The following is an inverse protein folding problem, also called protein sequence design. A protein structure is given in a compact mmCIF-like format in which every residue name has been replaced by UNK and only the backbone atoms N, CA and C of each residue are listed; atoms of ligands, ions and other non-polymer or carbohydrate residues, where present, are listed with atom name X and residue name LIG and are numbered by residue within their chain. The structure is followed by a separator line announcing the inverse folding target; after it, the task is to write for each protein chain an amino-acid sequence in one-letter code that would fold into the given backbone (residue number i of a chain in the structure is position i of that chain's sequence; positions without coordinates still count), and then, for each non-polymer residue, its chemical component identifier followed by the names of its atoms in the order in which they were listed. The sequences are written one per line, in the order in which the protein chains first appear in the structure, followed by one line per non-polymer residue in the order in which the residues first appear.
data_IF_319282516851
#
_entry.id   IF_319282516851
#
_cell.length_a   1.000
_cell.length_b   1.000
_cell.length_c   1.000
_cell.angle_alpha   90.00
_cell.angle_beta   90.00
_cell.angle_gamma   90.00
#
_symmetry.space_group_name_H-M   'P 1'
#
loop_
_entity.id
_entity.type
_entity.pdbx_description
1 polymer ?
#
# COMPACT_ATOMS: atom_id res chain seq x y z
N UNK A 1 -14.07 -0.13 -12.65
CA UNK A 1 -13.81 -0.80 -11.36
C UNK A 1 -15.10 -1.81 -11.16
N UNK A 2 -15.38 -2.69 -11.13
CA UNK A 2 -16.13 -3.21 -10.95
C UNK A 2 -16.70 -3.40 -9.21
N UNK A 3 -17.42 -2.50 -8.79
CA UNK A 3 -17.75 -2.34 -7.74
C UNK A 3 -18.63 -3.05 -7.22
N UNK A 4 -19.84 -3.64 -7.61
CA UNK A 4 -21.09 -4.09 -7.61
C UNK A 4 -20.45 -5.84 -7.23
N UNK A 5 -19.99 -6.12 -8.11
CA UNK A 5 -19.24 -7.59 -7.94
C UNK A 5 -18.48 -7.83 -6.95
N UNK A 6 -17.90 -6.52 -6.43
CA UNK A 6 -16.61 -6.60 -4.93
C UNK A 6 -17.86 -6.86 -4.19
N UNK A 7 -19.33 -6.57 -3.91
CA UNK A 7 -19.75 -6.35 -2.78
C UNK A 7 -21.12 -7.53 -2.89
N UNK A 8 -20.97 -8.40 -3.99
CA UNK A 8 -22.00 -9.13 -4.23
C UNK A 8 -20.77 -10.84 -3.88
N UNK A 9 -19.66 -10.80 -3.57
CA UNK A 9 -18.77 -11.51 -3.43
C UNK A 9 -18.26 -11.54 -1.75
N UNK A 10 -18.72 -10.40 -1.45
CA UNK A 10 -18.84 -10.18 0.55
C UNK A 10 -20.27 -10.89 0.55
N UNK A 11 -21.23 -10.70 -0.11
CA UNK A 11 -22.50 -11.25 0.54
C UNK A 11 -22.42 -12.59 0.51
N UNK A 12 -22.17 -13.11 -0.87
CA UNK A 12 -21.79 -14.63 -0.78
C UNK A 12 -21.20 -15.36 0.44
N UNK A 13 -20.17 -14.58 1.03
CA UNK A 13 -19.63 -15.03 2.15
C UNK A 13 -20.04 -14.94 3.49
N UNK A 14 -20.83 -13.85 3.38
CA UNK A 14 -21.95 -13.55 4.83
C UNK A 14 -22.78 -14.47 5.32
N UNK A 15 -22.85 -14.77 6.43
CA UNK A 15 -23.97 -15.51 6.82
C UNK A 15 -25.28 -14.97 6.50
N UNK A 16 -26.28 -16.30 6.40
CA UNK A 16 -27.70 -16.09 6.19
C UNK A 16 -28.27 -15.10 7.45
N UNK A 17 -29.32 -14.20 7.40
CA UNK A 17 -29.33 -13.40 8.80
C UNK A 17 -29.06 -12.53 8.96
N UNK A 18 -27.95 -11.98 8.39
CA UNK A 18 -26.81 -10.99 8.40
C UNK A 18 -26.59 -9.51 8.00
N UNK A 19 -26.28 -8.92 8.09
CA UNK A 19 -26.00 -7.68 8.27
C UNK A 19 -24.45 -7.11 8.04
N UNK A 20 -23.60 -6.13 7.28
CA UNK A 20 -22.26 -5.71 7.69
C UNK A 20 -22.94 -4.11 7.51
N UNK A 21 -22.10 -3.20 8.47
CA UNK A 21 -22.22 -1.83 8.12
C UNK A 21 -20.53 -1.08 8.45
N UNK A 22 -21.10 -0.84 7.14
CA UNK A 22 -19.10 -0.40 7.16
C UNK A 22 -18.74 0.95 6.92
N UNK A 23 -18.55 1.83 8.13
CA UNK A 23 -17.93 3.63 8.13
C UNK A 23 -16.95 3.73 7.54
N UNK A 24 -17.22 4.77 6.33
CA UNK A 24 -16.25 5.39 5.79
C UNK A 24 -15.41 5.90 6.55
N UNK A 25 -15.43 6.20 8.17
CA UNK A 25 -14.65 7.17 8.94
C UNK A 25 -15.14 8.43 9.16
N UNK A 26 -14.33 9.82 10.12
CA UNK A 26 -14.59 10.48 10.22
C UNK A 26 -13.14 11.45 10.36
N UNK A 27 -13.37 12.49 9.82
CA UNK A 27 -12.17 13.31 9.59
C UNK A 27 -11.93 13.96 11.01
N UNK A 28 -10.37 13.77 11.19
CA UNK A 28 -9.71 14.37 12.73
C UNK A 28 -8.78 15.39 12.61
N UNK A 29 -9.65 16.35 12.89
CA UNK A 29 -8.60 17.46 13.61
C UNK A 29 -7.47 17.21 14.23
N UNK A 30 -6.33 17.80 13.70
CA UNK A 30 -5.09 17.75 13.85
C UNK A 30 -4.80 18.70 15.38
N UNK A 31 -5.29 20.33 14.69
CA UNK A 31 -5.30 21.73 15.42
C UNK A 31 -6.37 22.24 15.24
N UNK A 32 -7.43 22.94 15.68
CA UNK A 32 -8.12 23.69 15.72
C UNK A 32 -9.09 23.67 14.55
N UNK A 33 -8.99 23.85 13.29
CA UNK A 33 -9.84 23.71 12.12
C UNK A 33 -9.28 22.87 10.87
N UNK A 34 -8.23 22.41 11.18
CA UNK A 34 -7.09 21.96 10.18
C UNK A 34 -7.17 20.74 10.32
N UNK A 35 -7.35 19.91 8.86
CA UNK A 35 -7.32 18.35 9.37
C UNK A 35 -6.35 17.62 8.84
N UNK A 36 -6.13 16.58 9.38
CA UNK A 36 -4.98 15.32 8.95
C UNK A 36 -5.70 15.34 7.40
N UNK A 37 -4.55 15.43 6.69
CA UNK A 37 -4.72 14.95 5.20
C UNK A 37 -4.57 13.37 5.01
N UNK A 38 -3.97 12.66 5.80
CA UNK A 38 -3.26 11.33 5.68
C UNK A 38 -4.59 10.50 5.95
N UNK A 39 -5.24 11.33 7.15
CA UNK A 39 -6.59 10.63 7.76
C UNK A 39 -7.80 11.12 7.64
N UNK A 40 -8.03 12.06 6.75
CA UNK A 40 -9.20 12.87 5.74
C UNK A 40 -9.38 11.63 4.57
N UNK A 41 -8.59 10.04 4.38
CA UNK A 41 -9.05 9.50 3.14
C UNK A 41 -10.52 8.22 4.04
N UNK A 42 -11.07 7.92 2.98
CA UNK A 42 -12.06 6.94 3.68
C UNK A 42 -11.54 5.75 4.14
N UNK A 43 -12.19 5.02 5.06
CA UNK A 43 -11.72 3.56 5.44
C UNK A 43 -11.30 2.67 3.85
N UNK A 44 -10.41 2.13 3.79
CA UNK A 44 -10.01 1.45 2.71
C UNK A 44 -10.65 0.46 2.68
N UNK A 45 -11.30 -0.50 3.16
CA UNK A 45 -12.23 -1.95 3.19
C UNK A 45 -13.83 -0.59 2.47
N UNK A 46 -13.85 0.03 3.04
CA UNK A 46 -15.40 1.44 2.62
C UNK A 46 -14.53 1.81 0.86
N UNK A 47 -13.90 2.48 0.78
CA UNK A 47 -13.51 2.48 -0.79
C UNK A 47 -13.00 0.96 -1.98
N UNK A 48 -12.58 0.33 -0.92
CA UNK A 48 -12.53 -0.71 -2.02
C UNK A 48 -14.14 -1.83 -2.52
N UNK A 49 -15.34 -1.42 -1.69
CA UNK A 49 -16.40 -1.47 -1.53
C UNK A 49 -17.31 -0.68 -2.81
N UNK A 50 -16.94 0.56 -2.71
CA UNK A 50 -17.69 1.78 -2.84
C UNK A 50 -16.94 2.61 -3.81
N UNK A 51 -15.85 2.69 -3.82
CA UNK A 51 -15.48 3.61 -4.86
C UNK A 51 -15.33 5.03 -4.25
N UNK A 52 -15.77 5.17 -3.44
CA UNK A 52 -16.39 6.34 -2.97
C UNK A 52 -15.13 6.97 -1.46
N UNK A 53 -14.57 8.44 -1.56
CA UNK A 53 -13.33 8.68 -0.91
C UNK A 53 -13.52 9.42 0.19
N UNK A 54 -14.63 10.17 0.74
CA UNK A 54 -15.18 10.65 1.60
C UNK A 54 -15.20 10.38 2.54
N UNK A 55 -15.07 10.92 3.52
CA UNK A 55 -15.42 10.66 5.31
C UNK A 55 -17.21 10.67 5.23
N UNK A 56 -18.15 10.24 6.65
CA UNK A 56 -18.98 10.58 6.62
C UNK A 56 -20.09 9.93 5.64
N UNK A 57 -19.89 8.72 5.44
CA UNK A 57 -20.29 7.76 4.68
C UNK A 57 -20.44 6.67 5.30
N UNK A 58 -21.81 5.74 4.95
CA UNK A 58 -22.31 4.29 5.92
C UNK A 58 -22.89 3.67 4.61
N UNK A 59 -21.89 2.06 4.23
CA UNK A 59 -22.30 1.10 3.37
C UNK A 59 -23.03 -0.03 4.43
N UNK A 60 -23.83 -0.20 3.87
CA UNK A 60 -25.18 -1.61 4.79
C UNK A 60 -25.03 -2.26 3.88
N UNK A 61 -24.87 -3.45 3.97
CA UNK A 61 -25.17 -5.10 3.00
C UNK A 61 -26.31 -5.41 4.38
N UNK A 62 -27.19 -5.92 3.71
CA UNK A 62 -28.37 -6.92 4.36
C UNK A 62 -28.55 -8.03 3.65
N UNK A 63 -28.64 -9.04 4.18
CA UNK A 63 -28.62 -10.39 3.54
C UNK A 63 -29.76 -10.77 4.36
N UNK A 64 -30.71 -10.47 5.30
CA UNK A 64 -31.83 -10.71 5.78
C UNK A 64 -32.70 -11.02 4.63
N UNK A 65 -33.02 -10.47 3.78
CA UNK A 65 -33.66 -10.54 2.88
C UNK A 65 -33.36 -10.69 1.58
N UNK A 66 -34.66 -11.18 0.48
CA UNK A 66 -34.50 -11.89 -0.54
C UNK A 66 -35.02 -11.35 -1.68
N UNK A 67 -34.23 -10.71 -3.17
CA UNK A 67 -32.78 -10.36 -3.35
C UNK A 67 -31.71 -9.48 -1.66
N UNK A 68 -30.69 -9.95 -1.49
CA UNK A 68 -29.70 -8.68 -0.75
C UNK A 68 -29.67 -7.81 -1.02
N UNK A 69 -29.85 -6.64 -0.19
CA UNK A 69 -29.80 -5.03 -0.30
C UNK A 69 -28.15 -4.66 0.27
N UNK A 70 -28.25 -3.62 -0.64
CA UNK A 70 -27.15 -2.54 -0.86
C UNK A 70 -27.63 -1.66 -0.25
N UNK A 71 -27.33 -0.89 0.59
CA UNK A 71 -27.46 0.54 0.73
C UNK A 71 -26.53 1.79 1.40
N UNK A 72 -26.43 3.27 0.89
CA UNK A 72 -25.36 3.58 1.28
C UNK A 72 -25.89 4.62 1.61
N UNK A 73 -25.77 5.21 2.53
CA UNK A 73 -25.59 6.84 3.41
C UNK A 73 -24.53 7.55 3.21
N UNK A 74 -24.89 9.12 2.55
CA UNK A 74 -24.20 10.13 2.76
C UNK A 74 -24.78 11.41 3.38
N UNK A 75 -23.67 12.62 3.43
CA UNK A 75 -23.92 13.41 3.96
C UNK A 75 -25.21 14.39 2.92
N UNK A 76 -26.12 15.30 4.16
CA UNK A 76 -26.59 15.66 2.92
C UNK A 76 -25.68 17.56 2.57
N UNK A 77 -26.08 17.98 1.03
CA UNK A 77 -25.27 19.09 0.76
C UNK A 77 -25.94 20.45 1.82
N UNK A 78 -25.05 20.80 2.60
CA UNK A 78 -25.11 21.93 3.91
C UNK A 78 -24.60 23.18 2.32
N UNK A 79 -25.38 24.02 1.68
CA UNK A 79 -24.30 25.08 0.48
C UNK A 79 -23.43 25.89 1.38
N UNK A 80 -23.52 26.48 3.00
CA UNK A 80 -22.99 27.33 3.45
C UNK A 80 -21.85 26.25 4.08
N UNK A 81 -21.46 25.16 4.44
CA UNK A 81 -20.34 24.52 4.81
C UNK A 81 -19.29 23.99 3.62
N UNK A 82 -20.25 24.34 2.35
CA UNK A 82 -19.32 23.34 0.88
C UNK A 82 -18.40 24.80 0.41
N UNK A 83 -18.96 26.02 1.23
CA UNK A 83 -18.57 27.05 0.39
C UNK A 83 -16.98 27.00 1.35
N UNK A 84 -16.86 26.62 2.68
CA UNK A 84 -15.98 26.23 3.72
C UNK A 84 -15.07 25.12 3.35
N UNK A 85 -15.58 24.23 3.01
CA UNK A 85 -14.91 22.23 3.07
C UNK A 85 -14.88 21.80 1.58
N UNK A 86 -15.37 22.27 0.71
CA UNK A 86 -15.67 22.24 -0.67
C UNK A 86 -17.05 21.80 -0.65
N UNK A 87 -17.11 20.97 -1.65
CA UNK A 87 -18.64 20.27 -2.70
C UNK A 87 -18.96 18.89 -2.18
N UNK A 88 -19.81 18.28 -1.50
CA UNK A 88 -20.21 17.20 -0.71
C UNK A 88 -19.97 16.39 -2.22
N UNK A 89 -20.29 14.99 -2.27
CA UNK A 89 -20.97 14.19 -3.22
C UNK A 89 -22.39 13.80 -3.54
N UNK A 90 -22.67 14.05 -4.39
CA UNK A 90 -24.46 14.11 -4.71
C UNK A 90 -24.92 12.90 -4.56
N UNK A 91 -26.39 12.16 -4.59
CA UNK A 91 -26.82 11.31 -4.62
C UNK A 91 -26.50 10.33 -6.11
N UNK A 92 -26.81 10.95 -6.90
CA UNK A 92 -26.19 10.89 -8.51
C UNK A 92 -24.82 10.73 -9.02
N UNK A 93 -24.27 11.32 -8.29
CA UNK A 93 -22.22 11.05 -8.21
C UNK A 93 -22.47 9.75 -7.43
N UNK A 94 -22.96 9.88 -6.54
CA UNK A 94 -22.40 8.47 -5.07
C UNK A 94 -22.80 7.17 -6.30
N UNK A 95 -24.18 7.29 -7.16
CA UNK A 95 -24.93 6.18 -8.19
C UNK A 95 -23.62 6.07 -8.89
N UNK A 96 -23.32 6.97 -9.80
CA UNK A 96 -22.43 6.81 -10.84
C UNK A 96 -20.99 6.31 -10.40
N UNK A 97 -20.52 6.41 -9.14
CA UNK A 97 -19.33 6.12 -8.91
C UNK A 97 -19.35 4.42 -8.20
N UNK A 98 -20.65 4.15 -7.52
CA UNK A 98 -20.63 2.68 -6.97
C UNK A 98 -21.73 1.81 -7.08
N UNK A 99 -22.21 2.35 -8.38
CA UNK A 99 -23.28 2.02 -9.00
C UNK A 99 -24.39 0.86 -7.34
N UNK A 100 -24.85 1.89 -6.64
CA UNK A 100 -25.35 1.87 -5.47
C UNK A 100 -26.89 2.30 -6.06
N UNK A 101 -27.75 2.36 -6.12
CA UNK A 101 -29.44 2.77 -6.34
C UNK A 101 -29.87 3.10 -5.18
N UNK A 102 -29.66 2.30 -4.29
CA UNK A 102 -30.80 2.82 -2.45
C UNK A 102 -29.43 3.69 -1.86
N UNK A 103 -29.85 4.75 -2.06
CA UNK A 103 -29.00 5.97 -1.30
C UNK A 103 -29.51 7.13 -0.82
N UNK A 104 -29.92 7.05 0.86
CA UNK A 104 -30.31 7.59 1.74
C UNK A 104 -29.47 8.68 2.41
N UNK A 105 -29.76 9.66 3.26
CA UNK A 105 -28.73 10.45 3.95
C UNK A 105 -28.84 10.20 5.01
N UNK A 106 -27.56 10.56 5.89
CA UNK A 106 -26.91 9.78 6.98
C UNK A 106 -28.05 9.73 8.24
N UNK A 107 -28.27 11.29 8.50
CA UNK A 107 -29.46 11.25 9.47
C UNK A 107 -30.63 10.16 9.28
N UNK A 108 -31.10 9.10 8.27
CA UNK A 108 -32.07 8.19 7.86
C UNK A 108 -30.93 7.06 8.32
N UNK A 109 -29.80 7.07 8.82
CA UNK A 109 -29.15 5.50 8.63
C UNK A 109 -30.00 4.80 10.18
N UNK A 110 -30.33 5.39 11.46
CA UNK A 110 -30.38 5.07 12.58
C UNK A 110 -32.21 4.70 12.54
N UNK A 111 -33.09 5.55 11.85
CA UNK A 111 -33.99 5.17 11.47
C UNK A 111 -34.63 3.79 10.52
N UNK A 112 -33.40 3.34 9.72
CA UNK A 112 -33.60 2.12 8.74
C UNK A 112 -32.77 1.03 9.66
N UNK A 113 -31.66 1.51 10.29
CA UNK A 113 -30.96 0.22 10.92
C UNK A 113 -31.96 -0.34 12.22
N UNK A 114 -32.73 0.25 12.57
CA UNK A 114 -34.03 -0.08 13.90
C UNK A 114 -35.41 -1.02 13.25
N UNK A 115 -35.36 -0.43 12.13
CA UNK A 115 -36.36 -0.64 11.15
C UNK A 115 -35.72 -2.77 10.74
N UNK A 116 -34.30 -2.16 10.31
CA UNK A 116 -33.72 -3.87 9.78
C UNK A 116 -33.98 -4.66 11.28
N UNK A 117 -33.36 -4.02 12.57
CA UNK A 117 -33.05 -4.55 13.56
C UNK A 117 -34.33 -5.02 14.36
N UNK A 118 -35.92 -4.70 13.91
CA UNK A 118 -36.90 -5.05 14.56
C UNK A 118 -37.67 -6.36 13.68
N UNK A 119 -36.72 -6.97 12.67
CA UNK A 119 -36.68 -8.56 12.21
C UNK A 119 -36.53 -9.31 13.15
N UNK A 120 -37.27 -10.13 13.63
CA UNK A 120 -36.58 -11.52 13.98
C UNK A 120 -35.97 -12.57 13.83
N UNK A 121 -35.13 -12.05 12.27
CA UNK A 121 -34.12 -12.82 11.98
C UNK A 121 -33.00 -12.17 11.30
N UNK A 122 -32.45 -10.93 11.96
CA UNK A 122 -31.07 -10.65 12.48
C UNK A 122 -30.66 -11.54 13.46
N UNK A 123 -29.35 -12.17 13.31
CA UNK A 123 -28.61 -13.14 13.84
C UNK A 123 -27.23 -12.70 14.05
N UNK A 124 -26.49 -11.90 13.05
CA UNK A 124 -24.60 -11.75 13.26
C UNK A 124 -25.07 -9.91 12.74
N UNK A 125 -24.37 -9.40 12.70
CA UNK A 125 -23.72 -7.74 12.15
C UNK A 125 -22.21 -7.77 11.92
N UNK A 126 -21.54 -7.31 11.11
CA UNK A 126 -20.77 -7.85 10.85
C UNK A 126 -20.03 -6.01 10.43
N UNK A 127 -18.85 -5.75 11.05
CA UNK A 127 -18.27 -4.43 11.64
C UNK A 127 -16.39 -4.39 10.52
N UNK A 128 -15.85 -3.71 10.21
CA UNK A 128 -14.63 -4.14 9.73
C UNK A 128 -13.88 -3.95 11.56
N UNK A 129 -13.67 -3.95 12.19
CA UNK A 129 -13.29 -4.20 13.31
C UNK A 129 -11.63 -4.58 13.50
N UNK A 130 -10.80 -4.27 12.42
CA UNK A 130 -9.38 -4.64 12.35
C UNK A 130 -8.12 -3.67 12.75
N UNK A 131 -7.09 -3.99 13.23
CA UNK A 131 -6.63 -3.36 14.43
C UNK A 131 -5.31 -3.63 14.30
N UNK A 132 -4.25 -3.17 13.88
CA UNK A 132 -2.94 -3.39 13.34
C UNK A 132 -2.03 -3.89 14.91
N UNK A 133 -2.16 -3.19 15.80
CA UNK A 133 -1.64 -3.87 17.10
C UNK A 133 -3.01 -2.96 18.32
N UNK A 134 -2.63 -3.90 19.16
CA UNK A 134 -3.47 -3.75 20.71
C UNK A 134 -3.61 -2.00 20.96
N UNK A 135 -2.59 -1.59 20.83
CA UNK A 135 -2.18 -0.51 21.14
C UNK A 135 -2.67 0.81 20.57
N UNK A 136 -2.81 0.78 19.01
CA UNK A 136 -3.77 1.65 18.01
C UNK A 136 -4.70 2.27 18.70
N UNK A 137 -5.02 3.31 18.48
CA UNK A 137 -6.39 4.01 18.58
C UNK A 137 -7.22 3.25 17.83
N UNK A 138 -8.89 3.28 18.51
CA UNK A 138 -9.89 2.65 17.57
C UNK A 138 -10.35 2.89 16.62
N UNK A 139 -10.41 2.31 15.56
CA UNK A 139 -10.74 2.99 14.10
C UNK A 139 -12.20 3.36 14.58
N UNK A 140 -12.88 3.98 13.53
CA UNK A 140 -14.15 4.28 13.72
C UNK A 140 -15.34 3.32 13.89
N UNK A 141 -14.83 2.03 12.82
CA UNK A 141 -15.98 0.99 12.79
C UNK A 141 -15.87 0.38 14.38
N UNK A 142 -14.51 0.30 14.93
CA UNK A 142 -14.50 -0.09 15.86
C UNK A 142 -15.30 0.18 17.17
N UNK A 143 -15.44 1.72 16.91
CA UNK A 143 -16.16 2.22 18.18
C UNK A 143 -17.66 1.93 17.84
N UNK A 144 -18.18 1.90 16.71
CA UNK A 144 -19.51 2.06 15.96
C UNK A 144 -19.85 0.61 16.50
N UNK A 145 -19.49 -0.61 16.13
CA UNK A 145 -19.15 -2.17 16.65
C UNK A 145 -19.23 -1.91 18.10
N UNK A 146 -18.36 -1.23 19.08
CA UNK A 146 -19.35 -1.69 20.40
C UNK A 146 -20.01 -0.85 20.92
N UNK A 147 -20.73 0.44 20.46
CA UNK A 147 -22.27 1.14 20.30
C UNK A 147 -22.97 -0.04 20.20
N UNK A 148 -22.92 -0.63 18.77
CA UNK A 148 -23.97 -1.98 18.12
C UNK A 148 -24.16 -2.70 19.07
N UNK A 149 -22.94 -3.38 19.89
CA UNK A 149 -23.33 -4.22 21.10
C UNK A 149 -23.82 -4.00 22.26
N UNK A 150 -24.04 -2.63 22.46
CA UNK A 150 -24.59 -2.25 23.13
C UNK A 150 -26.14 -2.18 23.12
N UNK A 151 -26.65 -1.42 22.17
CA UNK A 151 -28.01 -1.46 21.93
C UNK A 151 -28.36 -2.33 21.32
N UNK A 152 -27.80 -3.54 20.83
CA UNK A 152 -28.78 -4.74 20.15
C UNK A 152 -27.96 -6.19 20.41
N UNK A 153 -27.95 -6.36 22.09
CA UNK A 153 -27.16 -7.60 22.63
C UNK A 153 -27.61 -9.08 22.75
N UNK A 154 -28.58 -8.92 21.98
CA UNK A 154 -28.63 -10.45 21.53
C UNK A 154 -28.47 -10.54 20.00
N UNK A 155 -27.34 -9.94 18.89
CA UNK A 155 -27.25 -9.72 17.75
C UNK A 155 -25.64 -10.14 17.71
N UNK A 156 -24.79 -11.24 17.37
CA UNK A 156 -23.49 -11.39 17.24
C UNK A 156 -22.97 -10.18 16.55
N UNK A 157 -21.89 -9.92 17.04
CA UNK A 157 -20.96 -9.20 15.78
C UNK A 157 -19.79 -9.81 15.89
N UNK A 158 -19.59 -9.81 14.76
CA UNK A 158 -18.47 -10.33 13.92
C UNK A 158 -17.77 -9.68 12.81
N UNK A 159 -16.28 -9.93 12.65
CA UNK A 159 -15.46 -9.02 11.47
C UNK A 159 -15.40 -9.27 10.25
N UNK A 160 -15.63 -8.08 9.87
CA UNK A 160 -15.70 -8.06 8.34
C UNK A 160 -14.47 -7.81 7.66
N UNK A 161 -13.52 -7.47 8.34
CA UNK A 161 -12.10 -7.55 7.37
C UNK A 161 -11.61 -8.87 6.75
N UNK A 162 -11.46 -10.16 7.27
CA UNK A 162 -11.50 -11.23 6.92
C UNK A 162 -11.62 -11.84 5.48
N UNK A 163 -13.07 -10.82 5.74
CA UNK A 163 -14.18 -11.41 3.99
C UNK A 163 -13.19 -10.32 3.14
N UNK A 164 -13.33 -9.14 3.46
CA UNK A 164 -12.51 -8.31 2.49
C UNK A 164 -11.61 -8.30 2.30
N UNK A 165 -10.31 -8.78 3.09
CA UNK A 165 -8.87 -9.05 2.99
C UNK A 165 -9.00 -10.23 1.76
N UNK A 166 -9.37 -11.05 1.96
CA UNK A 166 -9.75 -12.14 0.86
C UNK A 166 -9.54 -11.64 -0.40
N UNK A 167 -10.44 -10.83 -0.23
CA UNK A 167 -10.94 -10.37 -1.31
C UNK A 167 -10.00 -9.56 -2.71
N UNK A 168 -9.49 -8.56 -1.67
CA UNK A 168 -8.46 -7.58 -1.92
C UNK A 168 -6.95 -8.26 -1.90
N UNK A 169 -6.64 -9.29 -1.93
CA UNK A 169 -5.65 -10.09 -1.86
C UNK A 169 -5.00 -10.84 -3.60
N UNK A 170 -6.33 -10.18 -4.10
CA UNK A 170 -6.56 -10.56 -5.92
C UNK A 170 -7.14 -9.41 -6.50
N UNK A 171 -5.88 -9.06 -7.18
CA UNK A 171 -6.33 -7.65 -7.74
C UNK A 171 -7.47 -7.83 -9.30
N UNK A 172 -8.36 -6.96 -9.38
CA UNK A 172 -9.08 -7.00 -10.55
C UNK A 172 -7.78 -6.85 -11.70
N UNK A 173 -8.47 -6.54 -13.10
CA UNK A 173 -7.92 -5.27 -14.61
C UNK A 173 -7.25 -4.25 -14.28
N UNK A 174 -8.15 -3.39 -13.69
CA UNK A 174 -8.45 -2.17 -13.61
C UNK A 174 -7.79 -1.53 -12.09
N UNK A 175 -7.76 -2.40 -10.88
CA UNK A 175 -6.08 -1.96 -9.87
C UNK A 175 -4.96 -2.53 -10.33
N UNK A 176 -4.60 -3.50 -11.09
CA UNK A 176 -3.37 -3.98 -12.08
C UNK A 176 -3.09 -2.82 -13.10
N UNK A 177 -3.83 -1.95 -13.82
CA UNK A 177 -3.64 -1.23 -14.26
C UNK A 177 -3.87 0.01 -13.84
N UNK A 178 -3.72 0.46 -12.58
CA UNK A 178 -4.21 1.67 -11.76
C UNK A 178 -2.60 1.80 -10.94
N UNK A 179 -2.19 0.34 -10.65
CA UNK A 179 -0.89 0.17 -10.02
C UNK A 179 0.34 0.55 -10.86
N UNK A 180 0.22 0.28 -12.27
CA UNK A 180 1.10 0.37 -13.21
C UNK A 180 1.27 2.04 -13.51
N UNK A 181 0.20 2.37 -13.90
CA UNK A 181 0.39 3.87 -13.77
C UNK A 181 1.19 4.85 -12.89
N UNK A 182 0.97 4.36 -11.10
CA UNK A 182 1.51 4.60 -10.44
C UNK A 182 2.61 3.91 -10.37
N UNK A 183 3.38 2.80 -10.87
CA UNK A 183 4.65 2.53 -11.12
C UNK A 183 5.45 3.54 -12.34
N UNK A 184 5.08 4.04 -13.47
CA UNK A 184 5.20 4.49 -14.44
C UNK A 184 5.59 6.05 -13.96
N UNK A 185 4.64 6.65 -13.09
CA UNK A 185 4.84 7.80 -12.24
C UNK A 185 6.38 7.69 -11.75
N UNK A 186 6.32 6.73 -10.79
CA UNK A 186 7.13 6.68 -9.99
C UNK A 186 9.21 6.80 -10.61
N UNK A 187 9.10 5.72 -12.09
CA UNK A 187 9.82 5.59 -12.84
C UNK A 187 10.34 7.19 -13.46
N UNK A 188 9.59 7.89 -13.32
CA UNK A 188 9.33 9.54 -14.37
C UNK A 188 10.45 10.09 -12.87
N UNK A 189 9.64 10.04 -12.02
CA UNK A 189 10.12 10.44 -10.60
C UNK A 189 12.06 9.99 -10.70
N UNK A 190 11.88 8.79 -10.41
CA UNK A 190 13.50 8.38 -10.32
C UNK A 190 14.74 8.42 -11.12
N UNK A 191 14.10 9.03 -12.45
CA UNK A 191 14.62 9.43 -13.75
C UNK A 191 15.08 10.56 -13.70
N UNK A 192 14.08 11.81 -13.01
CA UNK A 192 14.44 12.73 -12.87
C UNK A 192 15.85 13.33 -11.42
N UNK A 193 15.00 12.10 -10.41
CA UNK A 193 16.52 12.27 -9.37
C UNK A 193 18.02 11.74 -9.57
N UNK A 194 18.05 10.95 -10.80
CA UNK A 194 19.12 10.74 -11.45
C UNK A 194 19.95 11.03 -12.19
N UNK A 195 18.87 12.39 -12.93
CA UNK A 195 19.27 13.46 -13.51
C UNK A 195 19.89 14.51 -12.85
N UNK A 196 19.39 14.78 -11.72
CA UNK A 196 19.94 15.97 -10.57
C UNK A 196 21.04 15.78 -9.59
N UNK A 197 20.75 14.07 -9.39
CA UNK A 197 21.71 14.01 -8.00
C UNK A 197 23.27 14.49 -8.35
N UNK A 198 23.74 14.61 -7.35
CA UNK A 198 25.04 15.33 -6.93
C UNK A 198 25.83 15.24 -5.68
N UNK A 199 27.01 15.33 -5.50
CA UNK A 199 27.59 15.27 -4.03
C UNK A 199 27.32 16.85 -3.04
N UNK A 200 26.95 17.16 -2.23
CA UNK A 200 26.69 18.32 -1.41
C UNK A 200 25.49 18.50 -1.17
N UNK A 201 24.39 17.93 -2.34
CA UNK A 201 22.87 17.76 -2.35
C UNK A 201 22.18 17.17 -0.90
N UNK A 202 21.00 17.53 0.17
CA UNK A 202 20.42 16.99 1.15
C UNK A 202 19.78 15.83 0.35
N UNK A 203 19.50 14.99 1.55
CA UNK A 203 18.30 13.80 1.39
C UNK A 203 17.19 14.54 0.58
N UNK A 204 16.33 15.37 1.60
CA UNK A 204 15.56 16.20 1.08
C UNK A 204 15.37 16.89 0.27
N UNK A 205 16.29 17.08 -0.67
CA UNK A 205 16.35 17.55 -2.08
C UNK A 205 16.16 16.75 -3.21
N UNK A 206 16.34 15.21 -2.96
CA UNK A 206 16.21 14.12 -4.14
C UNK A 206 15.17 13.51 -3.70
N UNK A 207 14.18 13.45 -2.20
CA UNK A 207 12.80 13.60 -2.13
C UNK A 207 11.79 14.18 -2.82
N UNK A 208 12.42 16.05 -2.65
CA UNK A 208 11.74 16.86 -3.26
C UNK A 208 11.63 16.32 -5.19
N UNK A 209 12.87 16.64 -5.63
CA UNK A 209 13.02 16.12 -7.03
C UNK A 209 12.06 14.90 -7.89
N UNK A 210 12.03 14.06 -6.46
CA UNK A 210 10.77 13.29 -6.78
C UNK A 210 9.43 13.08 -6.37
N UNK A 211 9.01 13.85 -5.77
CA UNK A 211 7.60 14.54 -5.06
C UNK A 211 7.52 15.92 -6.00
N UNK A 212 7.94 16.18 -6.97
CA UNK A 212 7.60 17.31 -7.84
C UNK A 212 7.20 16.80 -9.18
N UNK A 213 7.61 15.53 -9.45
CA UNK A 213 7.56 15.46 -10.93
C UNK A 213 6.23 14.06 -10.38
N UNK A 214 6.22 13.15 -9.87
CA UNK A 214 4.73 12.78 -9.78
C UNK A 214 3.42 13.28 -9.47
N UNK A 215 3.52 14.41 -8.39
CA UNK A 215 2.57 14.98 -8.15
C UNK A 215 2.36 15.84 -9.43
N UNK A 216 3.30 16.60 -10.20
CA UNK A 216 3.02 17.16 -11.78
C UNK A 216 2.39 16.20 -12.64
N UNK A 217 2.96 15.12 -12.51
CA UNK A 217 2.38 13.63 -13.32
C UNK A 217 0.76 13.13 -12.95
N UNK A 218 -0.01 13.63 -11.95
CA UNK A 218 -0.96 13.19 -11.83
C UNK A 218 -1.25 12.82 -10.16
N UNK A 219 -0.38 12.54 -9.87
CA UNK A 219 -0.24 11.44 -8.32
C UNK A 219 -1.05 12.32 -7.41
N UNK A 220 -1.95 11.47 -6.74
CA UNK A 220 -2.76 12.25 -5.31
C UNK A 220 -1.64 12.70 -4.35
N UNK A 221 -0.75 11.81 -3.98
CA UNK A 221 0.44 12.12 -2.97
C UNK A 221 1.28 10.89 -3.37
N UNK A 222 2.34 10.87 -1.99
CA UNK A 222 3.22 9.60 -2.48
C UNK A 222 2.42 8.31 -1.67
N UNK A 223 2.59 7.23 -1.96
CA UNK A 223 2.56 5.82 -1.82
C UNK A 223 2.59 5.85 -0.08
N UNK A 224 3.59 6.42 0.54
CA UNK A 224 4.04 6.63 1.96
C UNK A 224 5.09 7.37 1.93
N UNK A 225 5.29 7.61 3.22
CA UNK A 225 7.25 8.72 3.59
C UNK A 225 8.45 8.16 2.55
N UNK A 226 8.45 8.87 1.83
CA UNK A 226 9.69 8.96 0.63
C UNK A 226 11.45 8.70 2.42
N UNK A 227 12.02 7.54 1.68
CA UNK A 227 13.30 7.25 2.11
C UNK A 227 14.11 7.66 1.36
N UNK A 228 15.08 8.40 1.54
CA UNK A 228 16.19 8.88 0.87
C UNK A 228 17.36 8.68 2.27
N UNK A 229 18.09 7.33 1.81
CA UNK A 229 19.08 7.62 3.10
C UNK A 229 20.69 7.35 2.47
N UNK A 230 21.23 8.48 2.67
CA UNK A 230 22.97 8.02 2.34
C UNK A 230 23.97 7.58 2.86
N UNK A 231 24.87 7.28 2.62
CA UNK A 231 25.96 6.20 3.23
C UNK A 231 25.45 6.06 4.31
N UNK A 232 25.84 5.78 5.82
CA UNK A 232 25.39 5.11 6.90
C UNK A 232 23.21 4.93 6.87
N UNK A 233 22.63 6.44 6.83
CA UNK A 233 21.75 6.00 6.82
C UNK A 233 20.95 5.07 5.77
N UNK A 234 21.66 4.93 4.50
CA UNK A 234 20.83 3.76 4.05
C UNK A 234 21.14 1.93 4.38
N UNK A 235 21.78 2.30 5.25
CA UNK A 235 21.67 1.18 6.70
C UNK A 235 20.45 0.44 7.11
N UNK A 236 19.84 1.99 7.73
CA UNK A 236 18.61 2.22 8.31
C UNK A 236 17.00 1.68 7.53
N UNK A 237 16.29 0.51 8.13
CA UNK A 237 15.27 0.33 7.23
C UNK A 237 14.46 1.42 6.77
N UNK A 238 13.77 1.77 7.65
CA UNK A 238 12.47 3.14 7.85
C UNK A 238 13.62 4.19 8.05
N UNK A 239 14.47 4.90 7.50
CA UNK A 239 15.12 6.53 7.32
C UNK A 239 14.13 7.42 6.92
N UNK A 240 13.22 8.21 7.98
CA UNK A 240 12.33 9.16 6.86
C UNK A 240 12.72 10.67 7.42
N UNK A 241 14.35 10.70 8.23
CA UNK A 241 14.45 12.07 8.60
C UNK A 241 14.64 13.28 7.17
N UNK A 242 15.55 12.32 5.92
CA UNK A 242 16.39 13.25 4.96
C UNK A 242 16.70 14.17 5.09
N UNK A 243 17.65 14.42 5.97
CA UNK A 243 18.37 15.61 6.04
C UNK A 243 19.93 15.69 5.80
N UNK A 244 20.69 14.85 5.81
CA UNK A 244 21.95 15.00 5.85
C UNK A 244 22.59 15.14 4.61
N UNK A 245 23.28 15.66 4.46
CA UNK A 245 24.47 15.71 3.56
C UNK A 245 24.77 14.67 2.32
N UNK A 246 24.61 14.03 1.21
CA UNK A 246 25.05 13.04 0.51
C UNK A 246 26.79 13.79 0.38
N UNK A 247 27.33 12.58 0.60
CA UNK A 247 28.76 12.96 0.27
C UNK A 247 29.43 11.87 -1.00
N UNK A 248 30.42 13.26 -1.48
CA UNK A 248 30.94 12.28 -2.75
C UNK A 248 31.31 11.00 -2.43
N UNK A 249 31.51 10.14 -3.32
CA UNK A 249 31.59 8.45 -2.97
C UNK A 249 30.56 7.64 -2.15
N UNK A 250 29.92 8.01 -1.70
CA UNK A 250 28.36 7.69 -1.12
C UNK A 250 27.59 6.86 -1.93
N UNK A 251 26.70 6.18 -1.59
CA UNK A 251 25.23 5.52 -2.18
C UNK A 251 24.52 6.23 -1.43
N UNK A 252 23.29 6.42 -2.41
CA UNK A 252 21.88 6.79 -1.82
C UNK A 252 20.89 5.79 -2.15
N UNK A 253 20.38 5.05 -0.57
CA UNK A 253 19.31 4.14 -1.49
C UNK A 253 17.52 5.43 -0.95
N UNK A 254 16.70 5.22 -2.12
CA UNK A 254 15.76 5.39 -2.21
C UNK A 254 14.72 4.58 -2.22
N UNK A 255 13.62 4.79 -1.25
CA UNK A 255 12.10 4.26 -1.06
C UNK A 255 11.19 4.77 -1.33
N UNK A 256 10.44 4.75 -2.26
CA UNK A 256 9.65 5.50 -2.64
C UNK A 256 8.76 4.70 -3.56
N UNK A 257 7.48 5.97 -3.94
CA UNK A 257 6.28 5.32 -4.76
C UNK A 257 5.29 6.30 -4.68
N UNK A 258 4.48 6.50 -5.60
CA UNK A 258 3.11 7.26 -6.37
C UNK A 258 2.06 6.62 -5.77
N UNK A 259 0.72 7.68 -5.78
CA UNK A 259 -0.16 7.02 -5.45
C UNK A 259 -1.08 7.54 -6.34
N UNK A 260 -2.28 6.71 -7.07
CA UNK A 260 -3.03 7.12 -8.09
C UNK A 260 -4.07 6.20 -8.09
N UNK A 261 -5.36 7.26 -7.59
CA UNK A 261 -6.75 6.66 -7.20
C UNK A 261 -6.88 5.78 -6.41
N UNK A 262 -5.96 5.73 -5.39
CA UNK A 262 -6.31 5.13 -3.84
C UNK A 262 -4.96 4.02 -4.45
N UNK A 263 -4.12 3.46 -5.60
CA UNK A 263 -3.44 2.33 -5.50
C UNK A 263 -1.73 3.07 -5.72
N UNK A 264 -1.35 2.34 -4.92
CA UNK A 264 0.24 2.33 -5.12
C UNK A 264 0.95 1.45 -5.96
N UNK A 265 2.52 2.31 -6.20
CA UNK A 265 3.74 1.52 -6.36
C UNK A 265 4.82 1.62 -5.33
N UNK A 266 5.73 0.37 -4.96
CA UNK A 266 6.47 0.49 -3.95
C UNK A 266 7.92 0.26 -4.73
N UNK A 267 8.59 0.83 -4.84
CA UNK A 267 9.93 0.92 -5.11
C UNK A 267 11.30 1.31 -4.49
N UNK A 268 12.05 0.22 -4.34
CA UNK A 268 13.38 0.99 -3.85
C UNK A 268 14.70 0.83 -5.38
N UNK A 269 15.52 1.84 -5.21
CA UNK A 269 16.36 1.94 -5.89
C UNK A 269 17.85 2.40 -5.28
N UNK A 270 18.95 2.12 -5.34
CA UNK A 270 20.12 2.52 -4.59
C UNK A 270 20.80 3.03 -5.77
N UNK A 271 21.52 4.08 -5.72
CA UNK A 271 22.07 4.95 -6.79
C UNK A 271 23.46 5.51 -6.15
N UNK A 272 24.65 5.76 -6.51
CA UNK A 272 25.93 6.17 -6.88
C UNK A 272 25.77 7.86 -6.52
N UNK A 273 25.79 8.47 -5.81
CA UNK A 273 25.61 10.01 -5.90
C UNK A 273 26.51 10.54 -6.43
N UNK A 274 27.52 10.44 -6.77
CA UNK A 274 28.44 11.07 -7.91
C UNK A 274 28.56 10.57 -9.63
N UNK A 275 27.06 9.70 -9.40
CA UNK A 275 27.37 8.87 -10.80
C UNK A 275 28.21 7.72 -11.24
N UNK A 276 28.84 7.43 -9.89
CA UNK A 276 29.96 6.18 -9.80
C UNK A 276 29.72 5.21 -8.77
N UNK A 277 29.52 3.80 -9.43
CA UNK A 277 29.68 2.57 -8.15
C UNK A 277 31.23 2.62 -7.69
N UNK A 278 31.40 2.58 -6.58
CA UNK A 278 33.25 1.85 -6.59
C UNK A 278 33.12 0.05 -6.79
N UNK A 279 33.91 -0.33 -7.13
CA UNK A 279 34.12 -2.27 -6.64
C UNK A 279 33.73 -2.41 -6.04
N UNK A 280 33.60 -2.18 -5.00
CA UNK A 280 32.99 -2.74 -3.97
C UNK A 280 31.37 -2.79 -3.61
N UNK A 281 30.92 -1.43 -4.14
CA UNK A 281 29.58 -1.21 -3.84
C UNK A 281 28.85 -2.00 -5.15
N UNK A 282 29.23 -1.97 -6.69
CA UNK A 282 29.37 -2.79 -7.18
C UNK A 282 28.88 -4.16 -6.94
N UNK A 283 29.91 -4.76 -6.27
CA UNK A 283 29.91 -6.71 -5.88
C UNK A 283 28.95 -6.77 -4.87
N UNK A 284 28.25 -5.45 -3.99
CA UNK A 284 27.07 -5.78 -3.48
C UNK A 284 25.64 -5.41 -3.41
N UNK A 285 26.04 -4.61 -4.63
CA UNK A 285 24.78 -4.21 -5.92
C UNK A 285 24.27 -5.89 -6.74
N UNK A 286 25.47 -6.09 -7.32
CA UNK A 286 25.18 -7.33 -7.89
C UNK A 286 24.68 -8.56 -7.42
N UNK A 287 24.27 -8.71 -6.10
CA UNK A 287 23.94 -9.96 -5.08
C UNK A 287 22.16 -9.06 -4.80
N UNK A 288 22.61 -8.32 -4.32
CA UNK A 288 21.28 -7.96 -4.30
C UNK A 288 20.42 -8.23 -5.57
N UNK A 289 20.73 -7.84 -6.86
CA UNK A 289 20.25 -7.77 -8.23
C UNK A 289 20.01 -9.00 -8.65
N UNK A 290 21.09 -10.24 -8.40
CA UNK A 290 20.38 -11.57 -8.18
C UNK A 290 19.63 -12.19 -7.55
N UNK A 291 19.64 -11.63 -5.91
CA UNK A 291 18.39 -11.98 -5.55
C UNK A 291 17.22 -11.20 -5.69
N UNK A 292 16.64 -10.34 -6.39
CA UNK A 292 15.59 -9.64 -7.00
C UNK A 292 15.18 -10.34 -8.05
N UNK A 293 15.76 -10.72 -9.20
CA UNK A 293 16.01 -11.19 -10.49
C UNK A 293 15.12 -13.11 -10.01
N UNK A 294 15.86 -13.83 -9.05
CA UNK A 294 15.87 -15.17 -8.45
C UNK A 294 13.96 -14.90 -7.98
N UNK A 295 13.55 -14.04 -7.20
CA UNK A 295 12.22 -14.16 -6.84
C UNK A 295 11.03 -14.22 -8.20
N UNK A 296 11.25 -12.81 -9.02
CA UNK A 296 10.56 -13.29 -10.27
C UNK A 296 10.41 -14.41 -10.66
N UNK A 297 11.77 -15.11 -10.71
CA UNK A 297 11.56 -16.35 -11.42
C UNK A 297 11.28 -17.53 -11.10
N UNK A 298 11.47 -17.69 -9.45
CA UNK A 298 10.19 -18.43 -8.93
C UNK A 298 9.16 -18.32 -8.39
N UNK A 299 8.84 -16.98 -7.96
CA UNK A 299 7.28 -16.82 -7.72
C UNK A 299 6.00 -16.96 -8.66
N UNK A 300 5.53 -17.66 -7.92
CA UNK A 300 4.03 -18.69 -8.62
C UNK A 300 3.45 -18.55 -7.78
N UNK A 301 1.69 -18.82 -7.99
CA UNK A 301 0.77 -19.19 -7.49
C UNK A 301 0.89 -20.14 -6.38
N UNK A 302 0.53 -20.35 -5.02
CA UNK A 302 0.40 -21.49 -4.06
C UNK A 302 1.52 -21.13 -3.31
N UNK A 303 2.51 -20.59 -3.62
CA UNK A 303 3.70 -20.40 -2.62
C UNK A 303 3.39 -19.17 -1.86
N UNK A 304 4.45 -19.03 -0.49
CA UNK A 304 4.44 -17.90 0.34
C UNK A 304 5.08 -16.90 0.71
N UNK A 305 5.13 -15.80 0.76
CA UNK A 305 5.93 -14.53 1.06
C UNK A 305 7.28 -15.23 1.89
N UNK A 306 7.06 -16.37 2.61
CA UNK A 306 7.73 -16.55 3.63
C UNK A 306 8.94 -17.80 2.50
N UNK A 307 8.06 -18.49 2.12
CA UNK A 307 8.88 -19.35 0.97
C UNK A 307 9.39 -18.33 0.03
N UNK A 308 9.51 -17.44 -0.54
CA UNK A 308 10.19 -16.65 -1.40
C UNK A 308 11.20 -15.79 0.02
N UNK A 309 10.94 -15.59 0.84
CA UNK A 309 12.25 -14.99 1.57
C UNK A 309 13.67 -16.13 2.04
N UNK A 310 12.92 -17.75 2.25
CA UNK A 310 13.78 -18.23 2.75
C UNK A 310 14.73 -18.56 0.72
N UNK A 311 13.98 -18.46 -0.24
CA UNK A 311 14.88 -18.25 -1.29
C UNK A 311 15.91 -17.07 -1.78
N UNK A 312 15.48 -15.68 -1.43
CA UNK A 312 15.80 -14.63 -0.98
C UNK A 312 17.37 -14.83 0.03
N UNK A 313 17.79 -15.15 0.90
CA UNK A 313 18.41 -15.31 1.93
C UNK A 313 18.99 -16.52 1.40
N UNK A 314 19.46 -17.32 1.15
CA UNK A 314 19.55 -18.25 0.17
C UNK A 314 20.90 -17.51 -0.89
N UNK A 315 19.96 -16.80 -1.74
CA UNK A 315 21.29 -16.22 -2.80
C UNK A 315 22.18 -15.01 -1.98
N UNK A 316 21.32 -14.11 -0.82
CA UNK A 316 22.18 -13.07 -0.44
C UNK A 316 23.18 -13.83 0.10
N UNK A 317 23.01 -14.94 0.80
CA UNK A 317 23.86 -15.69 1.75
C UNK A 317 25.21 -15.95 1.01
N UNK A 318 24.92 -16.51 -0.23
CA UNK A 318 25.86 -17.07 -1.07
C UNK A 318 27.10 -15.89 -1.23
N UNK A 319 26.38 -14.89 -1.78
CA UNK A 319 27.40 -13.86 -2.36
C UNK A 319 27.84 -13.33 -1.02
N UNK A 320 27.01 -13.06 0.44
CA UNK A 320 28.00 -12.59 1.53
C UNK A 320 29.37 -13.67 1.52
N UNK A 321 28.92 -14.43 1.99
CA UNK A 321 30.01 -15.78 2.11
C UNK A 321 31.02 -16.05 0.95
N UNK A 322 31.06 -15.24 -0.09
CA UNK A 322 32.27 -15.08 -1.80
C UNK A 322 32.94 -13.86 -1.26
N UNK A 323 32.41 -12.87 -0.42
CA UNK A 323 32.56 -11.70 -0.32
C UNK A 323 33.41 -11.96 1.32
N UNK A 324 33.22 -13.18 1.82
CA UNK A 324 34.02 -13.43 3.16
C UNK A 324 33.40 -12.62 4.41
N UNK A 325 31.97 -11.72 4.07
CA UNK A 325 31.28 -11.17 5.41
C UNK A 325 30.92 -12.20 6.46
N UNK A 326 30.61 -13.11 5.21
CA UNK A 326 29.64 -14.78 6.35
C UNK A 326 30.88 -15.39 6.11
N UNK A 327 30.52 -16.35 7.32
CA UNK A 327 31.12 -17.81 7.28
C UNK A 327 30.10 -19.19 6.82
N UNK A 328 28.76 -19.14 7.46
CA UNK A 328 27.76 -19.60 6.83
C UNK A 328 26.64 -18.59 6.59
N UNK A 329 25.48 -19.32 6.27
CA UNK A 329 24.36 -18.58 5.93
C UNK A 329 23.15 -18.47 7.65
N UNK A 330 23.82 -19.38 8.54
CA UNK A 330 23.14 -18.52 10.01
C UNK A 330 23.50 -17.05 9.97
N UNK A 331 25.01 -16.78 9.36
CA UNK A 331 24.53 -15.44 10.17
C UNK A 331 24.28 -14.17 9.19
N UNK A 332 23.25 -14.33 8.16
CA UNK A 332 22.76 -13.53 6.98
C UNK A 332 22.06 -12.43 7.81
N UNK A 333 21.72 -13.01 9.01
CA UNK A 333 20.61 -12.36 9.91
C UNK A 333 21.41 -10.66 10.46
N UNK A 334 22.60 -10.83 10.00
CA UNK A 334 23.70 -9.11 10.54
C UNK A 334 23.61 -8.41 9.51
N UNK A 335 23.10 -8.76 7.86
CA UNK A 335 23.26 -8.17 7.05
C UNK A 335 21.62 -8.17 6.07
N UNK A 336 20.89 -9.13 6.40
CA UNK A 336 19.84 -8.63 6.33
C UNK A 336 18.47 -9.19 7.37
N UNK A 337 17.51 -7.87 8.03
CA UNK A 337 16.87 -8.56 8.83
C UNK A 337 15.26 -8.15 8.60
N UNK A 338 14.90 -7.92 7.47
CA UNK A 338 13.52 -7.80 7.01
C UNK A 338 13.09 -9.08 5.88
N UNK A 339 11.87 -9.14 5.52
CA UNK A 339 11.32 -10.02 4.64
C UNK A 339 11.67 -9.47 3.24
N UNK A 340 11.42 -10.51 2.19
CA UNK A 340 11.67 -10.30 1.11
C UNK A 340 10.32 -9.48 0.70
N UNK A 341 9.39 -10.06 0.90
CA UNK A 341 7.73 -9.45 0.25
C UNK A 341 7.13 -8.93 1.45
N UNK A 342 5.88 -8.18 0.74
CA UNK A 342 4.75 -8.10 1.14
C UNK A 342 3.24 -8.12 -0.04
N UNK A 343 2.33 -8.01 0.20
CA UNK A 343 1.26 -7.56 -0.67
C UNK A 343 1.14 -6.02 -1.08
N UNK A 344 0.87 -5.50 -2.03
CA UNK A 344 0.80 -4.40 -2.71
C UNK A 344 -0.77 -4.01 -2.96
N UNK A 345 -1.14 -2.92 -3.18
CA UNK A 345 -2.72 -2.33 -3.34
C UNK A 345 -2.89 -1.70 -3.05
N UNK A 346 -4.33 -0.91 -2.57
CA UNK A 346 -4.53 -0.09 -1.87
C UNK A 346 -3.69 0.16 -0.31
N UNK A 347 -3.12 -0.67 0.19
CA UNK A 347 -2.38 -0.27 1.17
C UNK A 347 -0.85 -0.59 0.48
N UNK A 348 0.18 0.17 0.95
CA UNK A 348 1.71 -0.13 0.62
C UNK A 348 1.81 -1.51 1.01
N UNK A 349 1.60 -1.91 2.59
CA UNK A 349 1.90 -3.12 2.70
C UNK A 349 0.34 -3.62 3.03
N UNK A 350 -0.29 -4.11 2.07
CA UNK A 350 -1.47 -4.88 1.66
C UNK A 350 -2.03 -5.73 2.56
N UNK A 351 -3.00 -6.25 2.44
CA UNK A 351 -3.97 -6.72 3.95
C UNK A 351 -4.07 -8.19 3.11
N UNK A 352 -3.54 -9.09 4.21
CA UNK A 352 -3.98 -10.47 3.82
C UNK A 352 -4.78 -11.24 5.29
N UNK A 353 -5.40 -12.17 5.15
CA UNK A 353 -6.00 -13.14 6.06
C UNK A 353 -5.16 -13.37 7.17
N UNK A 354 -3.85 -14.24 6.47
CA UNK A 354 -3.21 -14.30 7.70
C UNK A 354 -1.65 -14.58 6.81
N UNK A 355 -0.63 -14.52 7.71
CA UNK A 355 0.54 -14.75 7.87
C UNK A 355 1.34 -15.53 6.65
N UNK A 356 0.47 -16.89 6.67
CA UNK A 356 0.82 -18.04 6.12
C UNK A 356 -0.06 -17.83 4.83
N UNK A 357 -0.84 -16.68 4.30
CA UNK A 357 -1.51 -16.57 3.38
C UNK A 357 -1.01 -17.10 2.04
N UNK A 358 -1.72 -18.06 0.73
CA UNK A 358 -1.10 -18.12 -0.36
C UNK A 358 -0.87 -17.24 -1.54
N UNK A 359 -0.07 -16.85 -2.03
CA UNK A 359 -0.14 -16.04 -3.51
C UNK A 359 -0.71 -16.97 -4.52
N UNK A 360 -2.11 -16.31 -4.96
CA UNK A 360 -2.98 -16.00 -6.00
C UNK A 360 -2.40 -15.38 -7.31
N UNK A 361 -2.82 -16.19 -8.53
CA UNK A 361 -3.21 -15.33 -9.47
C UNK A 361 -4.00 -13.64 -9.48
N UNK A 362 -3.14 -12.90 -9.82
CA UNK A 362 -3.73 -11.28 -9.58
C UNK A 362 -3.37 -10.79 -8.21
N UNK A 363 -2.39 -11.80 -7.71
CA UNK A 363 -2.01 -11.00 -6.38
C UNK A 363 -0.84 -10.09 -6.54
N UNK A 364 -0.62 -8.44 -6.21
CA UNK A 364 0.42 -8.05 -6.55
C UNK A 364 1.49 -7.70 -5.31
N UNK A 365 2.61 -7.70 -5.43
CA UNK A 365 3.33 -8.30 -4.05
C UNK A 365 5.03 -7.76 -4.48
N UNK A 366 5.63 -7.13 -3.25
CA UNK A 366 7.02 -6.49 -3.58
C UNK A 366 8.05 -7.43 -4.02
N UNK A 367 8.93 -7.06 -4.43
CA UNK A 367 10.28 -7.95 -4.03
C UNK A 367 11.19 -7.21 -4.02
N UNK A 368 11.87 -7.46 -2.82
CA UNK A 368 12.82 -6.21 -2.02
C UNK A 368 13.83 -6.35 -1.37
N UNK A 369 14.94 -7.17 -1.98
CA UNK A 369 15.79 -7.95 -1.11
C UNK A 369 16.96 -6.84 -0.82
N UNK A 370 17.51 -6.86 0.34
CA UNK A 370 18.81 -5.53 0.44
C UNK A 370 19.75 -6.08 1.22
N UNK A 371 20.84 -5.59 1.28
CA UNK A 371 21.99 -5.36 1.99
C UNK A 371 22.70 -4.76 2.66
N UNK A 372 22.48 -4.70 3.83
CA UNK A 372 22.98 -3.45 5.30
C UNK A 372 24.32 -3.69 5.76
N UNK A 373 25.54 -2.99 5.55
CA UNK A 373 26.90 -3.32 6.12
C UNK A 373 27.53 -2.13 6.41
N UNK A 374 27.07 -2.21 7.64
CA UNK A 374 27.40 -0.66 8.79
C UNK A 374 28.55 -0.55 8.55
N UNK A 375 29.52 -1.87 8.37
CA UNK A 375 30.99 -1.38 8.67
C UNK A 375 32.19 -0.59 7.39
N UNK A 376 30.89 -1.02 6.34
CA UNK A 376 31.62 -0.28 4.88
C UNK A 376 30.76 0.69 4.30
N UNK A 377 29.64 1.46 5.47
CA UNK A 377 28.38 2.49 5.24
C UNK A 377 27.79 2.27 3.75
N UNK A 378 27.24 1.07 3.68
CA UNK A 378 26.77 0.44 2.24
C UNK A 378 25.33 -0.18 2.44
N UNK A 379 24.53 0.74 2.10
CA UNK A 379 22.80 -0.24 2.13
C UNK A 379 22.58 -0.08 0.97
N UNK A 380 22.01 -1.41 0.49
CA UNK A 380 21.68 -1.53 -0.99
C UNK A 380 20.31 -2.34 -0.37
N UNK A 381 19.19 -1.95 -1.28
CA UNK A 381 18.05 -2.57 -1.73
C UNK A 381 17.57 -1.99 -3.25
N UNK A 382 16.91 -3.23 -4.00
CA UNK A 382 16.28 -3.28 -4.77
C UNK A 382 15.06 -3.87 -4.78
N UNK A 383 13.90 -3.16 -5.33
CA UNK A 383 12.38 -3.17 -5.10
C UNK A 383 11.64 -2.93 -6.59
N UNK A 384 11.30 -4.23 -6.51
CA UNK A 384 9.67 -4.33 -8.01
C UNK A 384 8.50 -4.40 -7.84
N UNK A 385 8.12 -3.85 -7.85
CA UNK A 385 6.18 -4.76 -8.12
C UNK A 385 5.74 -5.68 -9.05
N UNK A 386 5.81 -6.88 -8.49
CA UNK A 386 5.68 -8.18 -9.21
C UNK A 386 3.69 -8.68 -8.73
N UNK A 387 3.28 -8.89 -10.04
CA UNK A 387 2.21 -9.48 -10.41
C UNK A 387 2.24 -11.01 -10.62
N UNK A 388 1.70 -11.82 -9.35
CA UNK A 388 1.37 -13.17 -9.83
C UNK A 388 0.53 -13.50 -10.75
N UNK A 389 0.86 -14.07 -11.53
CA UNK A 389 0.11 -15.00 -12.47
C UNK A 389 -0.42 -16.40 -12.85
N UNK A 390 -1.17 -16.76 -13.37
CA UNK A 390 -1.46 -17.95 -12.97
C UNK A 390 -0.68 -19.52 -13.18
N UNK A 391 0.57 -19.02 -13.29
CA UNK A 391 1.69 -19.65 -13.71
C UNK A 391 2.97 -19.65 -13.44
N UNK A 392 3.18 -18.57 -13.00
CA UNK A 392 4.64 -17.30 -12.32
C UNK A 392 4.29 -16.15 -12.16
N UNK A 393 5.17 -15.43 -12.30
CA UNK A 393 5.11 -14.18 -12.03
C UNK A 393 5.55 -13.30 -13.21
N UNK A 394 5.28 -11.53 -13.33
CA UNK A 394 5.53 -10.84 -13.93
C UNK A 394 5.69 -9.47 -13.22
N UNK A 395 7.64 -9.10 -13.76
CA UNK A 395 7.74 -7.70 -13.13
C UNK A 395 6.96 -6.50 -13.34
N UNK A 396 6.20 -6.10 -13.02
CA UNK A 396 5.45 -4.69 -13.49
C UNK A 396 6.27 -3.71 -13.36
N UNK A 397 7.28 -3.05 -12.87
CA UNK A 397 7.97 -2.31 -13.24
C UNK A 397 9.40 -2.58 -13.49
N UNK A 398 9.60 -3.94 -14.69
CA UNK A 398 10.62 -3.80 -15.19
C UNK A 398 11.42 -3.05 -16.41
N UNK A 399 10.73 -1.78 -16.52
CA UNK A 399 11.41 -0.84 -17.24
C UNK A 399 12.30 0.49 -16.56
N UNK A 400 12.23 -0.35 -15.61
CA UNK A 400 13.16 0.62 -14.52
C UNK A 400 14.65 0.92 -14.29
N UNK A 401 15.42 1.77 -14.75
CA UNK A 401 16.17 1.08 -14.86
C UNK A 401 17.02 0.37 -13.38
N UNK A 402 18.15 -0.78 -13.23
CA UNK A 402 18.23 -1.40 -12.16
C UNK A 402 19.81 -1.95 -12.24
N UNK A 403 20.39 -1.90 -13.61
CA UNK A 403 22.16 -2.65 -13.53
C UNK A 403 23.13 -1.55 -13.13
N UNK A 404 24.04 -1.69 -12.54
CA UNK A 404 24.87 -0.98 -12.19
C UNK A 404 25.44 -0.33 -13.44
N UNK A 405 25.41 -0.55 -14.93
CA UNK A 405 25.87 -0.17 -15.99
C UNK A 405 25.07 0.73 -16.46
N UNK A 406 23.87 0.35 -16.60
CA UNK A 406 22.62 1.38 -17.31
C UNK A 406 22.35 2.65 -16.12
N UNK A 407 22.82 2.69 -14.60
CA UNK A 407 22.69 3.44 -13.85
C UNK A 407 23.51 4.41 -13.96
N UNK A 408 24.90 4.19 -14.12
CA UNK A 408 26.32 5.06 -14.65
C UNK A 408 26.01 5.84 -15.94
N UNK A 409 25.32 4.99 -17.18
CA UNK A 409 25.30 5.29 -18.01
C UNK A 409 24.22 6.58 -18.25
N UNK A 410 23.63 6.26 -17.39
CA UNK A 410 21.89 6.99 -17.54
C UNK A 410 22.26 8.40 -16.77
N UNK A 411 23.25 8.76 -15.78
CA UNK A 411 23.57 9.52 -14.76
C UNK A 411 24.54 10.56 -15.63
N UNK A 412 25.20 9.76 -16.63
CA UNK A 412 26.41 10.52 -17.23
C UNK A 412 25.60 11.07 -18.22
N UNK A 413 24.70 10.54 -18.92
CA UNK A 413 24.05 11.34 -19.96
C UNK A 413 23.34 12.23 -19.66
N UNK A 414 22.22 12.38 -18.50
CA UNK A 414 21.45 12.85 -18.52
C UNK A 414 21.82 14.46 -17.35
N UNK A 415 23.28 14.34 -16.96
CA UNK A 415 23.92 14.95 -15.83
C UNK A 415 22.88 16.36 -16.20
N UNK A 416 22.14 17.19 -15.15
CA UNK A 416 21.48 18.41 -15.27
C UNK A 416 23.04 18.95 -14.35
N UNK A 417 23.65 20.13 -15.47
CA UNK A 417 24.77 21.56 -14.67
C UNK A 417 24.24 21.97 -13.50
#
# INVERSE_FOLDING_TARGET
MDFESRRQRILDKMEDNSIAILYSGIEHHVSADEYDLFTAQANRNFFYLTGLRRDNMVLVLDKCVEPAKTMLFIEEADPTMERWYGRKVTMEEAEEISGIDEIEYIYELESTLDRIMTREDVYTAYFDTYRHQKVDLPDYNVVKANEFKTDYPGVAVKNLFPLVAEERMQKDEDEIELTKKAIALTKDGLCNVMANLKPGMKEYQAQADFEYIIRRGGAEWTAFSTIAGSGMNGTMLHYDTNRETMEDGTLVLLDLGARIDGYNSDITRTYPVNGRFTERQKQVYDIVLAANRKIVEVAKPGMTTKELNEVCKDVLADGLMKLGLIKNSVEISKYYMHSVSHHLGIDVHDVTVDSNSRLRPGAIISDEPGLYIDEWEIGIRIEDDVLITEDGAVCLSEDIIRTTEDIEAYMAEHKKN
#
